data_IF_965984081609
#
_entry.id   IF_965984081609
#
_cell.length_a   1.000
_cell.length_b   1.000
_cell.length_c   1.000
_cell.angle_alpha   90.00
_cell.angle_beta   90.00
_cell.angle_gamma   90.00
#
_symmetry.space_group_name_H-M   'P 1'
#
loop_
_entity.id
_entity.type
_entity.pdbx_description
1 polymer ?
#
# COMPACT_ATOMS: atom_id res chain seq x y z
N UNK A 1 -58.81 -31.32 -74.94
CA UNK A 1 -57.62 -31.91 -74.16
C UNK A 1 -57.39 -30.42 -73.04
N UNK A 2 -57.93 -30.88 -72.37
CA UNK A 2 -57.12 -29.98 -71.27
C UNK A 2 -57.21 -30.18 -69.74
N UNK A 3 -55.95 -30.19 -69.21
CA UNK A 3 -55.52 -30.47 -68.41
C UNK A 3 -53.97 -29.66 -67.62
N UNK A 4 -53.80 -28.75 -66.70
CA UNK A 4 -52.80 -29.07 -66.31
C UNK A 4 -52.74 -27.07 -66.04
N UNK A 5 -53.41 -26.05 -65.45
CA UNK A 5 -53.39 -25.42 -65.33
C UNK A 5 -53.53 -24.34 -63.60
N UNK A 6 -53.82 -25.59 -62.68
CA UNK A 6 -54.54 -25.29 -61.59
C UNK A 6 -53.75 -25.66 -60.31
N UNK A 7 -52.58 -25.93 -60.32
CA UNK A 7 -51.94 -26.07 -59.37
C UNK A 7 -50.48 -25.55 -58.75
N UNK A 8 -50.52 -24.41 -59.17
CA UNK A 8 -49.57 -23.37 -59.08
C UNK A 8 -49.43 -22.00 -58.60
N UNK A 9 -51.11 -22.10 -57.95
CA UNK A 9 -51.78 -20.83 -57.41
C UNK A 9 -51.26 -21.04 -56.01
N UNK A 10 -51.27 -22.22 -55.64
CA UNK A 10 -51.90 -22.99 -53.85
C UNK A 10 -50.32 -22.44 -53.46
N UNK A 11 -49.26 -23.21 -54.30
CA UNK A 11 -48.48 -23.19 -53.56
C UNK A 11 -47.42 -21.95 -53.09
N UNK A 12 -47.84 -21.11 -54.06
CA UNK A 12 -47.15 -19.72 -53.81
C UNK A 12 -48.43 -18.97 -52.69
N UNK A 13 -49.30 -19.59 -52.37
CA UNK A 13 -50.14 -18.43 -51.54
C UNK A 13 -49.82 -19.20 -50.06
N UNK A 14 -49.87 -20.61 -50.43
CA UNK A 14 -49.32 -21.29 -48.70
C UNK A 14 -47.75 -20.85 -48.40
N UNK A 15 -46.83 -20.87 -49.30
CA UNK A 15 -45.16 -19.71 -49.06
C UNK A 15 -45.46 -18.55 -48.77
N UNK A 16 -46.20 -17.63 -49.18
CA UNK A 16 -46.44 -16.51 -48.93
C UNK A 16 -47.49 -16.33 -47.29
N UNK A 17 -48.12 -17.20 -46.91
CA UNK A 17 -48.96 -17.45 -45.58
C UNK A 17 -47.38 -18.08 -44.71
N UNK A 18 -46.71 -18.69 -44.80
CA UNK A 18 -45.86 -19.35 -43.70
C UNK A 18 -45.10 -18.49 -43.89
N UNK A 19 -44.28 -17.46 -44.57
CA UNK A 19 -43.44 -16.29 -44.38
C UNK A 19 -43.82 -15.72 -43.77
N UNK A 20 -45.06 -14.89 -43.48
CA UNK A 20 -45.57 -14.19 -42.60
C UNK A 20 -45.70 -14.19 -41.40
N UNK A 21 -46.69 -15.95 -40.93
CA UNK A 21 -46.31 -16.14 -39.56
C UNK A 21 -45.44 -15.81 -38.94
N UNK A 22 -44.09 -15.88 -39.09
CA UNK A 22 -43.16 -15.55 -37.86
C UNK A 22 -42.87 -14.34 -37.38
N UNK A 23 -43.18 -12.98 -38.42
CA UNK A 23 -43.08 -11.91 -38.40
C UNK A 23 -44.28 -11.35 -36.87
N UNK A 24 -45.21 -12.25 -36.86
CA UNK A 24 -46.38 -12.06 -36.31
C UNK A 24 -45.90 -12.27 -34.86
N UNK A 25 -45.23 -13.48 -34.23
CA UNK A 25 -44.61 -13.56 -33.27
C UNK A 25 -43.54 -12.77 -32.42
N UNK A 26 -42.86 -11.60 -33.15
CA UNK A 26 -41.97 -10.64 -32.62
C UNK A 26 -42.57 -9.92 -31.37
N UNK A 27 -44.20 -9.57 -31.58
CA UNK A 27 -44.47 -8.47 -30.44
C UNK A 27 -45.08 -8.71 -29.49
N UNK A 28 -44.57 -9.28 -28.40
CA UNK A 28 -45.37 -9.63 -27.14
C UNK A 28 -44.65 -9.48 -26.18
N UNK A 29 -43.31 -8.97 -25.96
CA UNK A 29 -41.94 -8.99 -25.84
C UNK A 29 -42.12 -7.66 -24.14
N UNK A 30 -42.82 -6.70 -24.76
CA UNK A 30 -43.15 -5.41 -24.12
C UNK A 30 -44.09 -5.11 -23.00
N UNK A 31 -45.33 -5.83 -23.75
CA UNK A 31 -46.60 -5.88 -22.86
C UNK A 31 -46.15 -6.59 -21.27
N UNK A 32 -45.14 -7.23 -20.91
CA UNK A 32 -44.91 -8.17 -19.96
C UNK A 32 -43.52 -7.16 -18.76
N UNK A 33 -43.25 -6.14 -19.51
CA UNK A 33 -42.07 -5.39 -18.50
C UNK A 33 -42.86 -4.26 -18.23
N UNK A 34 -43.67 -3.60 -18.85
CA UNK A 34 -44.84 -2.73 -18.50
C UNK A 34 -45.66 -2.77 -17.41
N UNK A 35 -46.11 -4.14 -17.46
CA UNK A 35 -46.51 -4.71 -16.68
C UNK A 35 -46.02 -5.10 -15.08
N UNK A 36 -44.67 -5.51 -15.34
CA UNK A 36 -43.30 -6.21 -14.16
C UNK A 36 -43.28 -4.54 -13.28
N UNK A 37 -43.27 -4.00 -14.62
CA UNK A 37 -42.73 -2.18 -14.26
C UNK A 37 -44.02 -1.33 -12.98
N UNK A 38 -45.00 -1.35 -13.56
CA UNK A 38 -46.14 -1.26 -12.69
C UNK A 38 -46.24 -1.50 -11.54
N UNK A 39 -46.35 -3.21 -11.16
CA UNK A 39 -46.42 -4.04 -10.32
C UNK A 39 -44.96 -3.53 -9.13
N UNK A 40 -43.86 -3.08 -10.01
CA UNK A 40 -43.07 -2.86 -8.64
C UNK A 40 -43.48 -1.61 -8.18
N UNK A 41 -44.02 -0.93 -8.82
CA UNK A 41 -43.90 0.67 -8.56
C UNK A 41 -45.06 0.68 -8.04
N UNK A 42 -46.69 0.27 -8.03
CA UNK A 42 -47.52 -0.61 -7.26
C UNK A 42 -47.46 -1.06 -5.87
N UNK A 43 -46.51 -2.10 -5.79
CA UNK A 43 -46.25 -2.81 -4.33
C UNK A 43 -45.59 -1.98 -3.50
N UNK A 44 -46.37 -2.28 -2.23
CA UNK A 44 -46.25 -1.23 -1.27
C UNK A 44 -44.87 -1.73 -0.42
N UNK A 45 -43.73 -0.76 0.01
CA UNK A 45 -42.76 -1.23 -0.06
C UNK A 45 -42.62 -1.91 1.40
N UNK A 46 -42.39 -3.18 1.36
CA UNK A 46 -41.86 -4.31 2.48
C UNK A 46 -41.83 -3.55 3.92
N UNK A 47 -42.38 -3.66 4.78
CA UNK A 47 -42.39 -3.05 6.26
C UNK A 47 -40.97 -3.19 6.55
N UNK A 48 -40.09 -1.89 6.33
CA UNK A 48 -38.72 -2.03 7.12
C UNK A 48 -38.43 -2.79 8.50
N UNK A 49 -37.79 -3.45 9.06
CA UNK A 49 -37.11 -4.14 10.21
C UNK A 49 -37.20 -2.77 11.03
N UNK A 50 -37.80 -2.87 12.00
CA UNK A 50 -37.15 -1.65 12.93
C UNK A 50 -36.22 -1.76 13.38
N UNK A 51 -34.96 -0.67 13.55
CA UNK A 51 -33.74 -0.88 13.50
C UNK A 51 -33.41 -1.13 14.81
N UNK A 52 -32.67 -2.34 15.27
CA UNK A 52 -32.31 -2.91 16.81
C UNK A 52 -31.62 -1.39 17.90
N UNK A 53 -32.46 -1.19 18.71
CA UNK A 53 -31.92 -0.08 19.59
C UNK A 53 -30.82 -0.47 19.82
N UNK A 54 -29.61 0.47 19.74
CA UNK A 54 -28.31 -0.15 20.54
C UNK A 54 -28.62 -0.06 22.16
N UNK A 55 -27.84 -1.22 22.08
CA UNK A 55 -27.84 -1.55 23.97
C UNK A 55 -26.85 -0.23 24.46
N UNK A 56 -27.79 0.62 25.68
CA UNK A 56 -27.29 1.47 26.52
C UNK A 56 -25.72 1.37 26.58
N UNK A 57 -24.77 2.24 26.17
CA UNK A 57 -23.40 1.37 25.84
C UNK A 57 -23.16 2.08 27.64
N UNK A 58 -22.36 1.31 28.29
CA UNK A 58 -21.25 1.50 29.57
C UNK A 58 -20.59 1.85 29.48
N UNK A 59 -19.72 2.85 29.17
CA UNK A 59 -18.09 3.41 28.98
C UNK A 59 -17.51 3.01 30.41
N UNK A 60 -16.63 1.64 30.07
CA UNK A 60 -15.66 1.25 31.22
C UNK A 60 -15.13 2.76 32.11
N UNK A 61 -14.97 2.55 33.26
CA UNK A 61 -14.69 3.29 34.30
C UNK A 61 -12.85 3.82 33.83
N UNK A 62 -12.88 4.92 32.77
CA UNK A 62 -11.30 4.90 32.70
C UNK A 62 -10.52 5.66 34.15
N UNK A 63 -9.84 4.67 34.35
CA UNK A 63 -8.80 4.98 35.76
C UNK A 63 -7.36 5.64 35.42
N UNK A 64 -7.88 7.04 34.41
CA UNK A 64 -6.82 7.50 33.96
C UNK A 64 -5.80 8.08 34.45
N UNK A 65 -6.33 8.80 36.41
CA UNK A 65 -5.52 8.94 37.18
C UNK A 65 -4.03 7.73 37.22
N UNK A 66 -4.75 6.40 37.46
CA UNK A 66 -3.72 5.48 37.74
C UNK A 66 -2.79 4.99 36.44
N UNK A 67 -3.07 5.19 35.09
CA UNK A 67 -2.38 5.22 33.94
C UNK A 67 -1.30 6.08 33.74
N UNK A 68 0.20 5.97 33.32
CA UNK A 68 0.81 6.54 32.80
C UNK A 68 0.81 7.22 31.95
N UNK A 69 0.93 8.32 31.56
CA UNK A 69 0.19 9.07 30.46
C UNK A 69 1.21 9.19 29.39
N UNK A 70 0.19 8.82 28.08
CA UNK A 70 1.60 7.75 26.83
C UNK A 70 2.34 8.93 26.32
N UNK A 71 2.22 10.46 26.75
CA UNK A 71 2.95 11.70 26.62
C UNK A 71 3.75 12.02 26.80
N UNK A 72 4.34 11.01 28.16
CA UNK A 72 5.30 11.37 29.45
C UNK A 72 6.15 10.31 28.44
N UNK A 73 7.61 10.81 27.74
CA UNK A 73 8.60 9.67 27.90
C UNK A 73 8.78 8.71 28.92
N UNK A 74 8.70 7.61 28.31
CA UNK A 74 9.10 6.38 29.77
C UNK A 74 10.74 6.78 29.57
N UNK A 75 11.15 7.53 30.19
CA UNK A 75 12.60 7.81 30.65
C UNK A 75 13.04 7.02 31.50
N UNK A 76 13.14 5.39 31.01
CA UNK A 76 14.12 4.48 31.49
C UNK A 76 15.63 5.34 31.32
N UNK A 77 16.22 6.53 31.76
CA UNK A 77 17.46 6.75 32.17
C UNK A 77 18.43 5.58 32.04
N UNK A 78 18.78 5.42 30.74
CA UNK A 78 19.75 4.36 30.71
C UNK A 78 21.07 5.13 31.02
N UNK A 79 21.99 4.28 32.25
CA UNK A 79 23.22 5.50 32.63
C UNK A 79 23.51 6.25 30.94
N UNK A 80 24.27 7.41 31.36
CA UNK A 80 24.44 8.40 30.22
C UNK A 80 25.57 7.60 29.71
N UNK A 81 26.36 6.16 29.71
CA UNK A 81 27.28 5.74 29.18
C UNK A 81 27.44 6.12 27.64
N UNK A 82 26.44 6.44 26.88
CA UNK A 82 26.53 6.33 25.08
C UNK A 82 26.11 7.99 24.79
N UNK A 83 27.43 8.93 24.78
CA UNK A 83 26.99 9.99 24.18
C UNK A 83 27.93 9.59 22.65
N UNK A 84 27.59 10.79 21.93
CA UNK A 84 28.30 10.92 20.74
C UNK A 84 29.82 11.29 21.53
N UNK A 85 31.07 10.75 20.64
CA UNK A 85 32.65 11.72 21.10
C UNK A 85 32.88 13.26 20.21
N UNK A 86 32.32 13.97 21.21
CA UNK A 86 32.70 15.15 20.69
C UNK A 86 33.87 15.74 19.97
N UNK A 87 35.11 15.05 20.11
CA UNK A 87 36.61 14.83 19.90
C UNK A 87 36.97 14.30 18.70
N UNK A 88 35.98 13.70 17.99
CA UNK A 88 36.29 12.83 16.97
C UNK A 88 36.03 13.82 15.58
N UNK A 89 37.05 13.64 14.94
CA UNK A 89 37.03 14.30 13.53
C UNK A 89 35.76 14.05 12.89
N UNK A 90 34.97 14.46 12.15
CA UNK A 90 33.95 13.99 11.68
C UNK A 90 33.92 13.57 10.11
N UNK A 91 33.66 12.92 9.75
CA UNK A 91 33.85 12.00 8.57
C UNK A 91 33.21 12.78 7.36
N UNK A 92 32.89 13.09 6.25
CA UNK A 92 32.50 13.70 5.02
C UNK A 92 30.98 12.99 4.60
N UNK A 93 30.82 11.75 4.74
CA UNK A 93 29.23 11.61 4.65
C UNK A 93 28.74 11.90 6.50
N UNK A 94 29.39 12.19 7.08
CA UNK A 94 28.90 12.86 8.31
C UNK A 94 27.64 14.01 8.06
N UNK A 95 28.00 14.83 7.12
CA UNK A 95 27.82 16.26 6.69
C UNK A 95 26.46 15.96 6.05
N UNK A 96 25.41 15.17 5.79
CA UNK A 96 24.36 14.74 5.08
C UNK A 96 23.35 13.99 6.20
N UNK A 97 22.41 14.23 5.84
CA UNK A 97 21.22 13.32 6.66
C UNK A 97 21.37 11.84 6.67
N UNK A 98 20.65 10.67 6.62
CA UNK A 98 21.19 9.76 6.56
C UNK A 98 20.41 9.16 5.49
N UNK A 99 18.87 10.17 4.62
CA UNK A 99 18.01 9.92 4.23
C UNK A 99 18.15 10.37 2.46
N UNK A 100 18.89 11.40 2.70
CA UNK A 100 19.85 11.78 1.80
C UNK A 100 20.77 10.88 0.94
N UNK A 101 21.20 10.07 1.59
CA UNK A 101 22.51 9.15 1.13
C UNK A 101 21.68 7.71 0.65
N UNK A 102 22.27 7.17 -0.22
CA UNK A 102 21.77 6.02 -0.64
C UNK A 102 23.15 4.82 -0.86
N UNK A 103 22.77 3.88 -0.42
CA UNK A 103 23.73 2.53 -0.99
C UNK A 103 23.48 1.90 -2.17
N UNK A 104 24.52 2.53 -3.17
CA UNK A 104 24.21 1.67 -4.60
C UNK A 104 25.31 0.43 -4.52
N UNK A 105 25.83 -0.16 -3.84
CA UNK A 105 26.49 -1.25 -4.20
C UNK A 105 27.37 -1.59 -2.90
N UNK A 106 27.80 -2.83 -3.01
CA UNK A 106 28.59 -3.24 -2.09
C UNK A 106 29.88 -4.28 -2.87
N UNK A 107 30.88 -4.10 -2.44
CA UNK A 107 32.69 -4.33 -3.07
C UNK A 107 33.07 -5.27 -2.07
N UNK A 108 33.57 -6.90 -2.46
CA UNK A 108 34.10 -7.56 -1.62
C UNK A 108 35.27 -7.27 -1.88
N UNK A 109 36.65 -6.93 -1.47
CA UNK A 109 37.93 -7.19 -1.96
C UNK A 109 38.95 -7.69 -0.99
N UNK A 110 39.05 -9.17 -1.20
CA UNK A 110 39.77 -9.93 -0.72
C UNK A 110 39.20 -10.41 0.42
N UNK A 111 39.11 -10.16 1.86
CA UNK A 111 38.67 -10.36 3.02
C UNK A 111 37.68 -9.40 3.51
N UNK A 112 37.81 -8.36 2.75
CA UNK A 112 37.01 -6.67 3.06
C UNK A 112 35.79 -6.41 2.55
N UNK A 113 34.96 -6.63 2.52
CA UNK A 113 33.61 -6.09 2.72
C UNK A 113 33.67 -4.27 2.88
N UNK A 114 33.20 -3.56 1.50
CA UNK A 114 33.02 -2.34 1.58
C UNK A 114 31.64 -2.14 0.85
N UNK A 115 31.08 -1.22 1.34
CA UNK A 115 29.45 -0.76 1.04
C UNK A 115 29.95 0.77 0.36
N UNK A 116 29.14 0.60 -0.87
CA UNK A 116 29.46 2.12 -2.50
C UNK A 116 28.23 2.87 -2.09
N UNK A 117 28.45 4.14 -1.12
CA UNK A 117 27.48 5.25 -0.80
C UNK A 117 27.25 6.28 -1.63
N UNK A 118 26.42 6.75 -2.01
CA UNK A 118 26.21 7.95 -3.30
C UNK A 118 25.67 8.74 -2.27
N UNK A 119 26.38 9.84 -2.12
CA UNK A 119 25.45 11.42 -1.89
C UNK A 119 24.74 11.91 -2.35
N UNK A 120 24.16 13.00 -1.85
CA UNK A 120 23.23 13.90 -2.64
C UNK A 120 23.88 14.43 -4.54
N UNK A 121 25.47 14.63 -3.81
CA UNK A 121 25.34 15.53 -5.26
C UNK A 121 26.00 14.00 -6.05
N UNK A 122 25.64 13.05 -5.37
CA UNK A 122 25.74 11.99 -7.06
C UNK A 122 27.37 11.25 -7.00
N UNK A 123 27.67 11.66 -5.93
CA UNK A 123 29.32 11.07 -5.94
C UNK A 123 29.01 9.73 -4.90
N UNK A 124 30.08 8.79 -5.76
CA UNK A 124 30.09 7.90 -4.71
C UNK A 124 31.33 7.56 -3.78
N UNK A 125 30.58 7.33 -2.23
CA UNK A 125 31.85 7.07 -1.58
C UNK A 125 31.96 5.26 -0.99
N UNK A 126 33.21 4.71 -1.06
CA UNK A 126 33.65 3.74 -0.81
C UNK A 126 33.92 3.99 0.86
N UNK A 127 33.24 3.12 1.69
CA UNK A 127 32.83 3.05 3.05
C UNK A 127 32.91 1.80 4.19
N UNK A 128 33.15 1.84 4.67
CA UNK A 128 33.75 -0.28 5.67
C UNK A 128 33.29 -0.25 6.73
N UNK A 129 33.32 -1.30 7.32
CA UNK A 129 32.71 -1.01 9.04
C UNK A 129 33.51 -0.03 9.76
N UNK A 130 33.13 0.62 10.71
CA UNK A 130 33.34 1.35 11.78
C UNK A 130 33.53 2.76 11.49
N UNK A 131 33.52 3.44 10.02
CA UNK A 131 32.79 4.39 9.09
C UNK A 131 31.45 4.94 9.62
N UNK A 132 31.68 5.93 9.81
CA UNK A 132 30.50 6.85 10.06
C UNK A 132 29.20 7.82 8.64
N UNK A 133 28.19 7.76 8.91
CA UNK A 133 27.47 8.39 7.98
C UNK A 133 26.35 8.96 8.43
N UNK A 134 25.91 10.02 7.78
CA UNK A 134 24.60 10.62 8.75
C UNK A 134 25.06 11.80 9.96
N UNK A 135 23.96 12.90 10.12
CA UNK A 135 23.83 13.81 10.88
C UNK A 135 24.53 13.14 12.54
N UNK A 136 23.70 12.20 12.46
CA UNK A 136 23.44 11.56 14.17
C UNK A 136 24.35 10.24 14.49
N UNK A 137 25.79 10.42 14.57
CA UNK A 137 26.57 9.84 14.85
C UNK A 137 26.19 8.27 14.34
N UNK A 138 25.84 7.54 12.88
CA UNK A 138 25.49 6.80 12.44
C UNK A 138 26.75 5.45 11.99
N UNK A 139 27.20 4.99 13.07
CA UNK A 139 28.49 3.99 13.24
C UNK A 139 27.96 2.68 12.04
N UNK A 140 28.67 2.30 10.79
CA UNK A 140 28.76 1.17 10.45
C UNK A 140 28.77 -0.33 11.97
N UNK A 141 28.12 -1.14 11.37
CA UNK A 141 27.83 -1.81 12.59
C UNK A 141 27.99 -3.31 11.55
N UNK A 142 27.31 -3.03 10.87
CA UNK A 142 27.54 -4.40 9.77
C UNK A 142 27.22 -4.20 8.45
N UNK A 143 27.62 -4.69 7.87
CA UNK A 143 27.47 -4.49 6.13
C UNK A 143 26.95 -5.78 5.63
N UNK A 144 26.08 -5.94 4.94
CA UNK A 144 25.07 -6.85 4.30
C UNK A 144 25.33 -7.62 2.66
N UNK A 145 24.47 -7.89 1.80
CA UNK A 145 24.65 -8.04 0.39
C UNK A 145 23.17 -7.01 -0.09
N UNK A 146 22.57 -6.58 1.21
CA UNK A 146 21.23 -6.12 0.52
C UNK A 146 21.06 -5.11 1.56
N UNK A 147 22.31 -4.45 1.97
CA UNK A 147 21.67 -3.19 3.07
C UNK A 147 23.35 -3.24 3.93
N UNK A 148 23.09 -1.77 4.21
CA UNK A 148 24.35 -1.68 6.02
C UNK A 148 23.42 -1.87 7.33
N UNK A 149 23.46 -2.23 8.05
CA UNK A 149 23.64 -1.50 9.70
C UNK A 149 24.22 -0.77 10.10
N UNK A 150 23.15 0.79 10.66
CA UNK A 150 24.10 1.45 11.48
C UNK A 150 23.35 1.74 12.60
N UNK A 151 24.60 2.57 13.43
CA UNK A 151 23.77 2.28 15.23
C UNK A 151 24.37 3.92 14.64
N UNK A 152 22.98 4.41 15.02
CA UNK A 152 22.64 5.87 15.69
C UNK A 152 22.46 6.30 17.10
N UNK A 153 23.24 7.86 17.48
CA UNK A 153 23.36 7.49 18.96
C UNK A 153 21.98 9.08 18.91
N UNK A 154 20.57 9.30 19.08
CA UNK A 154 20.01 9.92 19.21
C UNK A 154 19.73 10.99 20.80
N UNK A 155 19.58 12.14 20.87
CA UNK A 155 19.05 12.92 21.87
C UNK A 155 17.52 12.45 21.83
N UNK A 156 17.25 12.02 23.72
CA UNK A 156 16.37 11.56 23.90
C UNK A 156 15.25 12.21 24.59
N UNK A 157 15.42 13.65 24.26
CA UNK A 157 14.83 14.83 24.39
C UNK A 157 14.64 15.24 25.47
N UNK A 158 15.10 14.20 26.96
CA UNK A 158 14.87 14.88 28.51
C UNK A 158 16.09 14.98 28.80
N UNK A 159 17.41 15.58 27.67
CA UNK A 159 19.16 15.90 27.91
C UNK A 159 20.08 14.33 28.13
N UNK A 160 19.82 13.16 28.24
CA UNK A 160 20.11 12.10 27.92
C UNK A 160 20.35 11.65 26.02
N UNK A 161 21.10 10.52 26.17
CA UNK A 161 20.97 10.08 24.65
C UNK A 161 20.27 8.28 24.49
N UNK A 162 19.91 8.04 23.50
CA UNK A 162 19.53 6.77 23.05
C UNK A 162 20.59 6.05 21.92
N UNK A 163 20.43 5.28 21.45
CA UNK A 163 21.11 4.00 20.68
C UNK A 163 20.06 3.46 19.93
N UNK A 164 20.07 3.73 18.61
CA UNK A 164 19.02 3.56 17.90
C UNK A 164 20.03 2.69 16.67
N UNK A 165 19.30 0.96 15.88
CA UNK A 165 19.64 0.49 15.17
C UNK A 165 18.68 0.96 13.74
N UNK A 166 19.56 1.86 12.64
CA UNK A 166 19.21 1.75 11.12
C UNK A 166 19.45 1.15 10.26
N UNK A 167 18.65 0.30 9.60
CA UNK A 167 18.88 -0.57 8.09
C UNK A 167 18.64 0.79 6.95
N UNK A 168 19.84 0.47 6.29
CA UNK A 168 19.91 1.23 4.96
C UNK A 168 19.62 0.28 4.01
N UNK A 169 18.66 -0.54 3.13
CA UNK A 169 18.71 -0.67 2.14
C UNK A 169 19.72 -0.66 0.89
N UNK A 170 19.64 -1.28 0.22
CA UNK A 170 20.52 -1.43 -1.00
C UNK A 170 19.78 -0.53 -1.93
N UNK A 171 19.52 0.45 -2.44
CA UNK A 171 19.11 0.84 -3.46
C UNK A 171 19.04 0.14 -4.93
N UNK A 172 18.14 -0.29 -5.05
CA UNK A 172 17.94 -1.25 -6.50
C UNK A 172 17.50 0.22 -7.23
N UNK A 173 18.96 0.60 -8.04
CA UNK A 173 17.58 1.20 -9.09
C UNK A 173 17.12 0.34 -10.39
N UNK A 174 15.64 0.68 -10.30
CA UNK A 174 14.54 0.59 -11.49
C UNK A 174 15.10 1.29 -12.58
N UNK A 175 15.89 0.44 -13.53
CA UNK A 175 16.29 1.19 -14.86
C UNK A 175 14.70 1.40 -15.37
N UNK A 176 14.84 3.10 -15.47
CA UNK A 176 13.79 2.99 -16.69
C UNK A 176 14.12 3.30 -17.85
#
# INVERSE_FOLDING_TARGET
MSVGRLRASGARTALLLALVLPLAACGNGNENLHAWVHRIETEPPAPLMPVPRPAPYKPPAFAAALLRSPFVPSVRALPSAVRPNPNRPRQYLERFPLDSLKLVGTLLMGKHVYALVQDPHGIVHRVTYGNYLGQDDGKIVAIHPNGLMLREILPNGTGGWVVTRVFMPLSTQSGG
#
